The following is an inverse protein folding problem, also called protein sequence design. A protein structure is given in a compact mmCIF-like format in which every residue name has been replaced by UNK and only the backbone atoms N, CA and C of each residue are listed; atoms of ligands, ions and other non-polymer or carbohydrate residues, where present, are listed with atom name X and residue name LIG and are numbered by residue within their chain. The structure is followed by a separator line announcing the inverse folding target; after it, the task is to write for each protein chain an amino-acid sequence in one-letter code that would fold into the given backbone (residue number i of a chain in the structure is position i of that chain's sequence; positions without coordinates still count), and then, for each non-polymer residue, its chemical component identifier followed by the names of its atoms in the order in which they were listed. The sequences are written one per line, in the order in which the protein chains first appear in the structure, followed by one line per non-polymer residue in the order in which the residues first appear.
data_IF_053199764808
#
_entry.id   IF_053199764808
#
_cell.length_a   1.000
_cell.length_b   1.000
_cell.length_c   1.000
_cell.angle_alpha   90.00
_cell.angle_beta   90.00
_cell.angle_gamma   90.00
#
_symmetry.space_group_name_H-M   'P 1'
#
loop_
_entity.id
_entity.type
_entity.pdbx_description
1 polymer ?
#
# COMPACT_ATOMS: atom_id res chain seq x y z
N UNK A 1 11.69 28.07 10.38
CA UNK A 1 10.15 27.75 9.65
C UNK A 1 11.09 26.79 8.28
N UNK A 2 10.80 26.06 8.64
CA UNK A 2 10.92 24.95 7.12
C UNK A 2 9.57 25.44 6.34
N UNK A 3 9.88 25.40 5.02
CA UNK A 3 9.27 25.95 4.11
C UNK A 3 8.48 24.02 3.39
N UNK A 4 7.16 23.85 3.92
CA UNK A 4 6.62 22.94 3.04
C UNK A 4 6.82 23.20 1.36
N UNK A 5 7.85 22.14 1.37
CA UNK A 5 7.39 21.82 -0.22
C UNK A 5 6.41 21.26 -0.61
N UNK A 6 6.05 22.29 -1.39
CA UNK A 6 4.23 22.04 -2.36
C UNK A 6 5.06 21.02 -3.07
N UNK A 7 4.47 19.67 -3.15
CA UNK A 7 4.71 18.76 -3.80
C UNK A 7 3.34 18.73 -4.56
N UNK A 8 4.49 18.95 -5.80
CA UNK A 8 3.08 19.10 -7.11
C UNK A 8 2.76 17.50 -7.26
N UNK A 9 1.70 17.44 -7.14
CA UNK A 9 0.80 16.32 -7.06
C UNK A 9 1.47 15.17 -8.70
N UNK A 10 1.60 15.74 -9.93
CA UNK A 10 2.41 15.05 -11.12
C UNK A 10 3.61 14.36 -10.47
N UNK A 11 3.96 15.65 -10.38
CA UNK A 11 5.85 14.70 -9.51
C UNK A 11 5.74 13.81 -8.56
N UNK A 12 4.45 13.51 -7.50
CA UNK A 12 4.68 12.67 -7.13
C UNK A 12 3.78 11.56 -7.40
N UNK A 13 2.92 11.00 -8.28
CA UNK A 13 2.58 10.45 -9.02
C UNK A 13 3.42 9.71 -10.34
N UNK A 14 4.75 10.87 -10.70
CA UNK A 14 5.46 10.73 -11.60
C UNK A 14 6.93 9.13 -10.74
N UNK A 15 6.68 9.89 -10.03
CA UNK A 15 7.57 8.83 -9.44
C UNK A 15 7.39 7.69 -8.50
N UNK A 16 5.91 7.80 -8.06
CA UNK A 16 5.44 6.16 -7.44
C UNK A 16 5.67 5.29 -9.38
N UNK A 17 5.35 6.24 -10.10
CA UNK A 17 5.33 5.06 -11.37
C UNK A 17 7.08 4.75 -11.46
N UNK A 18 7.98 5.82 -11.19
CA UNK A 18 9.24 5.20 -11.69
C UNK A 18 9.44 4.15 -10.48
N UNK A 19 9.26 4.27 -9.53
CA UNK A 19 9.32 3.29 -8.51
C UNK A 19 9.11 1.52 -9.15
N UNK A 20 7.65 2.06 -9.15
CA UNK A 20 6.54 0.26 -10.30
C UNK A 20 7.42 -0.10 -11.41
N UNK A 21 8.35 1.03 -11.79
CA UNK A 21 9.18 0.71 -13.41
C UNK A 21 10.51 0.13 -12.94
N UNK A 22 11.07 0.45 -11.84
CA UNK A 22 12.52 -0.10 -11.07
C UNK A 22 12.19 -1.40 -10.56
N UNK A 23 11.37 -1.39 -9.99
CA UNK A 23 10.79 -2.98 -9.28
C UNK A 23 10.60 -3.83 -10.23
N UNK A 24 9.41 -3.39 -11.67
CA UNK A 24 8.93 -4.01 -12.70
C UNK A 24 10.33 -4.91 -13.51
N UNK A 25 11.68 -3.87 -13.59
CA UNK A 25 12.03 -3.76 -14.42
C UNK A 25 13.69 -4.50 -13.23
N UNK A 26 13.42 -5.13 -12.43
CA UNK A 26 14.35 -6.19 -11.93
C UNK A 26 13.76 -7.80 -11.54
N UNK A 27 12.57 -7.62 -11.82
CA UNK A 27 11.71 -8.73 -12.18
C UNK A 27 10.60 -9.13 -11.15
N UNK A 28 10.68 -8.25 -10.30
CA UNK A 28 9.38 -7.84 -8.97
C UNK A 28 7.78 -7.52 -9.32
N UNK A 29 6.75 -7.74 -8.69
CA UNK A 29 5.70 -7.26 -9.24
C UNK A 29 5.32 -5.75 -8.53
N UNK A 30 4.64 -4.65 -8.64
CA UNK A 30 4.46 -3.81 -8.11
C UNK A 30 3.41 -2.83 -8.47
N UNK A 31 2.54 -2.61 -7.15
CA UNK A 31 1.11 -2.29 -7.46
C UNK A 31 0.76 -1.23 -6.64
N UNK A 32 0.37 -0.11 -6.60
CA UNK A 32 0.10 1.22 -5.94
C UNK A 32 -1.23 0.46 -5.65
N UNK A 33 -1.05 0.94 -4.50
CA UNK A 33 -2.34 -0.12 -3.21
C UNK A 33 -2.92 1.16 -2.17
N UNK A 34 -4.31 1.04 -1.58
CA UNK A 34 -4.92 1.28 -0.47
C UNK A 34 -5.56 2.72 -0.97
N UNK A 35 -5.27 3.91 -0.06
CA UNK A 35 -5.50 5.20 -0.20
C UNK A 35 -5.67 5.66 -1.66
N UNK A 36 -4.20 5.91 -2.20
CA UNK A 36 -4.38 6.26 -3.72
C UNK A 36 -4.70 5.97 -4.80
N UNK A 37 -5.07 4.13 -4.93
CA UNK A 37 -6.44 3.84 -5.75
C UNK A 37 -7.20 4.07 -5.47
N UNK A 38 -8.26 4.80 -4.43
CA UNK A 38 -8.92 4.44 -4.10
C UNK A 38 -9.71 5.95 -4.40
N UNK A 39 -8.84 7.36 -3.73
CA UNK A 39 -8.49 8.53 -4.01
C UNK A 39 -8.58 8.76 -6.10
N UNK A 40 -7.61 8.21 -6.64
CA UNK A 40 -7.74 8.62 -8.37
C UNK A 40 -9.04 7.78 -8.63
N UNK A 41 -9.42 6.96 -8.35
CA UNK A 41 -11.14 6.69 -8.90
C UNK A 41 -11.73 7.32 -8.53
N UNK A 42 -11.81 8.00 -7.32
CA UNK A 42 -12.99 9.27 -7.09
C UNK A 42 -12.70 10.50 -8.05
N UNK A 43 -11.52 10.17 -8.72
CA UNK A 43 -11.36 11.62 -9.23
C UNK A 43 -10.39 12.51 -8.57
N UNK A 44 -9.90 12.12 -7.07
CA UNK A 44 -9.03 13.31 -6.02
C UNK A 44 -7.86 12.76 -6.39
N UNK A 45 -7.03 14.06 -6.22
CA UNK A 45 -5.48 13.63 -6.38
C UNK A 45 -5.27 13.15 -5.33
N UNK A 46 -4.44 11.95 -5.05
CA UNK A 46 -3.69 11.13 -3.80
C UNK A 46 -2.52 12.32 -3.26
N UNK A 47 -2.60 12.16 -2.00
CA UNK A 47 -1.53 12.67 -0.99
C UNK A 47 -0.23 12.29 -0.77
N UNK A 48 -0.51 10.69 -1.34
CA UNK A 48 0.66 9.91 -1.15
C UNK A 48 0.24 9.23 -1.82
N UNK A 49 1.00 8.02 -1.82
CA UNK A 49 1.92 6.70 -3.20
C UNK A 49 2.10 5.40 -2.07
N UNK A 50 1.48 4.83 -1.75
CA UNK A 50 1.77 3.15 -0.94
C UNK A 50 2.16 2.45 -2.07
N UNK A 51 3.36 1.51 -2.22
CA UNK A 51 3.54 0.67 -3.56
C UNK A 51 3.71 -0.99 -2.40
N UNK A 52 3.19 -1.66 -3.30
CA UNK A 52 3.48 -2.97 -2.22
C UNK A 52 3.87 -3.70 -3.79
N UNK A 53 4.66 -4.80 -3.39
CA UNK A 53 5.72 -5.92 -4.28
C UNK A 53 6.26 -7.07 -3.62
N UNK A 54 6.61 -8.19 -4.19
CA UNK A 54 6.92 -9.20 -3.65
C UNK A 54 8.40 -9.28 -3.14
N UNK A 55 9.24 -8.23 -3.74
CA UNK A 55 10.01 -7.91 -3.29
C UNK A 55 10.62 -7.74 -1.55
N UNK A 56 11.70 -8.41 -1.45
CA UNK A 56 12.10 -8.42 -0.02
C UNK A 56 12.29 -6.94 0.64
N UNK A 57 12.50 -6.94 1.53
CA UNK A 57 12.81 -5.46 2.50
C UNK A 57 14.14 -5.31 1.52
N UNK A 58 15.24 -6.63 2.23
CA UNK A 58 16.75 -6.06 1.30
C UNK A 58 16.91 -6.09 0.40
N UNK A 59 15.94 -6.56 -0.71
CA UNK A 59 15.89 -6.17 -2.10
C UNK A 59 15.29 -5.03 -2.55
N UNK A 60 14.76 -4.41 -1.72
CA UNK A 60 14.37 -2.58 -1.99
C UNK A 60 15.01 -2.41 -1.51
N UNK A 61 15.95 -2.41 -0.57
CA UNK A 61 17.20 -1.43 -0.42
C UNK A 61 18.48 -1.51 -1.13
N UNK A 62 18.45 -3.02 -1.37
CA UNK A 62 19.45 -2.96 -2.77
C UNK A 62 19.39 -2.05 -3.78
N UNK A 63 17.92 -2.38 -4.43
CA UNK A 63 17.26 -1.49 -5.97
C UNK A 63 17.70 0.05 -5.37
N UNK A 64 17.42 0.34 -4.17
CA UNK A 64 16.89 1.96 -4.35
C UNK A 64 18.10 3.07 -3.33
N UNK A 65 18.53 3.68 -4.11
CA UNK A 65 19.66 4.40 -3.45
C UNK A 65 19.64 4.81 -2.09
N UNK A 66 18.49 5.35 -2.02
CA UNK A 66 17.99 6.13 -0.25
C UNK A 66 16.84 5.51 0.32
N UNK A 67 17.06 4.73 1.38
CA UNK A 67 15.91 4.16 1.99
C UNK A 67 15.85 4.02 3.42
N UNK A 68 15.00 4.41 4.27
CA UNK A 68 14.73 4.36 5.37
C UNK A 68 14.25 3.04 5.85
N UNK A 69 14.22 2.20 7.12
CA UNK A 69 13.84 1.22 7.36
C UNK A 69 12.38 1.23 8.54
N UNK A 70 11.84 2.28 8.01
CA UNK A 70 11.06 2.61 8.73
C UNK A 70 9.47 1.41 9.57
N UNK A 71 9.54 0.19 8.83
CA UNK A 71 9.17 -1.17 9.60
C UNK A 71 9.82 -1.97 8.75
N UNK A 72 10.71 -2.52 9.05
CA UNK A 72 11.73 -3.26 7.90
C UNK A 72 11.27 -5.00 8.30
N UNK A 73 10.81 -5.00 9.77
CA UNK A 73 10.10 -5.97 10.22
C UNK A 73 9.01 -6.37 10.22
N UNK A 74 8.19 -5.70 9.54
CA UNK A 74 7.09 -5.82 9.14
C UNK A 74 6.78 -6.24 7.56
N UNK A 75 8.15 -5.57 6.70
CA UNK A 75 8.06 -5.60 5.47
C UNK A 75 8.30 -4.27 4.59
N UNK A 76 8.02 -3.25 5.77
CA UNK A 76 8.23 -1.94 4.97
C UNK A 76 9.87 -1.04 4.98
N UNK A 77 9.43 -0.22 3.94
CA UNK A 77 10.94 0.54 3.78
C UNK A 77 9.85 1.81 2.98
N UNK A 78 10.61 3.09 3.71
CA UNK A 78 10.39 3.90 2.76
C UNK A 78 11.43 4.40 1.71
N UNK A 79 11.04 4.71 0.79
CA UNK A 79 12.23 5.24 -0.56
C UNK A 79 12.31 6.56 -0.62
N UNK A 80 12.85 6.96 -0.50
CA UNK A 80 12.98 8.58 -1.09
C UNK A 80 13.50 8.91 -2.60
N UNK A 81 12.49 9.67 -3.26
CA UNK A 81 12.82 9.59 -4.85
C UNK A 81 12.21 11.02 -5.13
N UNK A 82 12.66 11.44 -5.78
CA UNK A 82 12.38 13.05 -6.32
C UNK A 82 11.83 13.63 -5.63
N UNK A 83 12.79 13.64 -3.84
CA UNK A 83 12.27 14.77 -2.68
C UNK A 83 10.42 14.47 -2.76
N UNK A 84 10.31 12.95 -3.01
CA UNK A 84 9.04 12.14 -2.05
C UNK A 84 9.35 11.18 -1.49
N UNK A 85 8.70 10.94 -0.10
CA UNK A 85 8.95 9.65 0.68
C UNK A 85 7.14 8.86 -0.18
N UNK A 86 7.73 7.58 -0.38
CA UNK A 86 7.00 6.56 -0.61
C UNK A 86 7.14 5.38 0.25
N UNK A 87 6.38 4.65 0.54
CA UNK A 87 6.11 3.43 1.61
C UNK A 87 6.22 2.41 0.29
N UNK A 88 6.96 1.73 0.49
CA UNK A 88 7.34 0.07 0.11
C UNK A 88 7.18 -1.02 1.01
N UNK A 89 6.15 -1.74 0.77
CA UNK A 89 5.82 -2.80 1.36
C UNK A 89 5.89 -4.00 0.78
N UNK A 90 6.19 -5.06 1.43
CA UNK A 90 6.47 -6.25 0.59
C UNK A 90 5.03 -6.75 1.22
N UNK A 91 4.77 -7.74 0.27
CA UNK A 91 3.44 -8.94 -0.24
C UNK A 91 3.01 -9.51 1.62
N UNK A 92 2.37 -9.57 2.27
CA UNK A 92 2.68 -9.98 3.60
C UNK A 92 0.95 -10.33 3.95
N UNK A 93 0.76 -11.76 4.53
CA UNK A 93 -0.04 -12.39 5.43
C UNK A 93 0.35 -11.86 7.19
N UNK A 94 -0.85 -11.42 7.40
CA UNK A 94 -0.78 -10.91 9.63
C UNK A 94 -0.85 -12.30 10.19
N UNK A 95 0.18 -12.54 10.65
CA UNK A 95 -0.28 -13.71 12.41
C UNK A 95 -1.16 -13.01 12.95
N UNK A 96 -1.05 -13.74 14.27
CA UNK A 96 -1.93 -13.22 14.84
C UNK A 96 -1.95 -11.74 16.11
N UNK A 97 -2.81 -11.14 16.37
CA UNK A 97 -2.41 -9.85 17.10
C UNK A 97 -2.59 -9.86 18.65
N UNK A 98 -1.53 -9.67 19.37
CA UNK A 98 -1.73 -10.05 20.59
C UNK A 98 -2.25 -8.40 21.20
N UNK A 99 -1.81 -7.13 20.88
CA UNK A 99 -1.56 -6.12 21.12
C UNK A 99 -2.76 -5.20 20.83
N UNK A 100 -3.80 -5.58 20.25
CA UNK A 100 -5.11 -5.07 19.49
C UNK A 100 -4.17 -4.36 18.22
N UNK A 101 -3.49 -3.78 17.68
CA UNK A 101 -3.13 -3.23 17.62
C UNK A 101 -1.71 -3.56 16.01
N UNK A 102 -0.81 -4.17 16.19
CA UNK A 102 0.06 -4.72 15.68
C UNK A 102 0.22 -6.24 15.60
N UNK A 103 0.44 -6.74 14.25
CA UNK A 103 0.43 -8.36 14.18
C UNK A 103 1.52 -8.56 15.04
N UNK A 104 2.04 -9.93 15.55
CA UNK A 104 2.74 -10.30 16.23
C UNK A 104 3.70 -10.91 15.39
N UNK A 105 3.28 -11.33 14.53
CA UNK A 105 4.36 -11.83 12.77
C UNK A 105 3.88 -11.33 11.85
N UNK A 106 4.80 -11.27 10.78
CA UNK A 106 4.46 -12.07 9.08
C UNK A 106 4.89 -12.51 8.63
N UNK A 107 4.16 -13.27 7.25
CA UNK A 107 4.75 -13.94 6.36
C UNK A 107 4.37 -13.43 5.61
N UNK A 108 5.90 -12.90 4.40
CA UNK A 108 5.75 -13.01 2.94
C UNK A 108 5.11 -13.97 1.95
N UNK A 109 3.98 -13.38 1.40
CA UNK A 109 2.87 -13.63 0.57
C UNK A 109 2.90 -13.10 -0.92
N UNK A 110 1.66 -13.36 -1.73
CA UNK A 110 1.50 -13.10 -2.56
C UNK A 110 0.56 -11.56 -2.61
N UNK A 111 0.14 -10.88 -3.76
CA UNK A 111 -0.56 -9.82 -3.89
C UNK A 111 -2.21 -9.95 -2.86
N UNK A 112 -2.59 -10.93 -3.51
CA UNK A 112 -3.62 -10.99 -3.31
C UNK A 112 -3.93 -11.70 -1.76
N UNK A 113 -3.08 -12.42 -0.78
CA UNK A 113 -3.56 -12.00 0.32
C UNK A 113 -2.85 -11.11 1.05
N UNK A 114 -2.20 -10.26 0.52
CA UNK A 114 -2.05 -9.27 1.14
C UNK A 114 -3.08 -8.06 1.17
N UNK A 115 -4.15 -8.20 -0.17
CA UNK A 115 -5.52 -7.54 -0.05
C UNK A 115 -6.30 -7.92 0.86
N UNK A 116 -6.45 -9.40 0.58
CA UNK A 116 -7.51 -9.75 1.84
C UNK A 116 -6.81 -9.85 3.19
N UNK A 117 -6.00 -9.36 3.59
CA UNK A 117 -5.45 -8.93 4.98
C UNK A 117 -5.82 -7.24 5.50
N UNK A 118 -6.15 -6.57 4.44
CA UNK A 118 -6.37 -4.62 4.49
C UNK A 118 -7.97 -5.24 5.55
N UNK A 119 -8.27 -3.90 5.70
CA UNK A 119 -9.62 -3.15 6.40
C UNK A 119 -10.44 -3.46 5.99
N UNK A 120 -10.87 -2.24 4.83
CA UNK A 120 -11.84 -1.81 3.75
C UNK A 120 -11.55 -2.43 2.76
N UNK A 121 -12.78 -2.79 1.92
CA UNK A 121 -12.82 -3.17 0.39
C UNK A 121 -12.35 -2.06 -0.38
N UNK A 122 -12.47 -0.84 -0.54
CA UNK A 122 -12.46 0.59 -1.05
C UNK A 122 -10.67 0.59 -0.74
N UNK A 123 -9.94 0.17 0.32
CA UNK A 123 -8.91 0.16 0.57
C UNK A 123 -7.81 -0.83 -0.24
N UNK A 124 -8.35 -2.05 -0.39
CA UNK A 124 -7.84 -3.51 -0.99
C UNK A 124 -7.72 -3.36 -2.02
N UNK A 125 -8.19 -2.31 -2.94
CA UNK A 125 -7.72 -2.43 -4.64
C UNK A 125 -6.06 -2.30 -4.66
N UNK A 126 -5.75 -3.08 -5.67
CA UNK A 126 -3.93 -2.84 -6.67
C UNK A 126 -4.18 -2.27 -7.73
N UNK A 127 -3.73 -1.36 -7.97
CA UNK A 127 -3.34 -0.67 -9.50
C UNK A 127 -1.99 -1.11 -9.96
N UNK A 128 -2.18 -1.60 -11.19
CA UNK A 128 -1.47 -1.63 -11.89
C UNK A 128 -0.57 -0.56 -12.85
N UNK A 129 0.18 0.30 -12.43
CA UNK A 129 0.70 1.65 -13.21
C UNK A 129 1.43 1.69 -13.92
N UNK A 130 1.84 0.04 -15.10
CA UNK A 130 2.82 -0.12 -15.93
C UNK A 130 1.47 -0.99 -17.10
N UNK A 131 0.33 -1.99 -16.66
CA UNK A 131 -0.16 -2.20 -17.55
C UNK A 131 -1.72 -1.12 -17.51
N UNK A 132 -2.07 -0.34 -16.38
CA UNK A 132 -3.32 0.04 -16.16
C UNK A 132 -4.23 -0.30 -15.88
N UNK A 133 -4.19 -1.10 -14.73
CA UNK A 133 -4.93 -2.30 -14.24
C UNK A 133 -5.40 -2.16 -13.01
N UNK A 134 -6.66 -2.32 -13.00
CA UNK A 134 -7.04 -2.91 -11.41
C UNK A 134 -7.03 -4.11 -10.94
N UNK A 135 -6.77 -4.56 -10.01
CA UNK A 135 -7.06 -5.59 -9.21
C UNK A 135 -7.46 -5.79 -7.85
N UNK A 136 -8.86 -6.44 -8.42
CA UNK A 136 -10.28 -6.63 -7.22
C UNK A 136 -10.26 -7.43 -6.75
N UNK A 137 -9.59 -8.14 -5.17
CA UNK A 137 -10.13 -9.43 -5.28
C UNK A 137 -10.79 -9.47 -3.78
N UNK A 138 -11.35 -8.29 -3.28
CA UNK A 138 -12.68 -8.04 -2.33
C UNK A 138 -13.44 -7.32 -2.75
N UNK A 139 -13.67 -6.45 -3.79
CA UNK A 139 -15.23 -6.10 -4.79
C UNK A 139 -15.13 -4.82 -4.00
N UNK A 140 -13.90 -3.88 -4.05
CA UNK A 140 -14.59 -3.15 -3.58
C UNK A 140 -14.09 -1.76 -4.71
N UNK A 141 -14.13 -2.31 -6.08
CA UNK A 141 -14.83 -1.37 -6.91
C UNK A 141 -16.18 -0.91 -6.89
N UNK A 142 -16.93 -2.20 -6.54
CA UNK A 142 -18.26 -2.23 -6.50
C UNK A 142 -18.97 -1.46 -5.20
N UNK A 143 -18.05 -1.46 -4.07
CA UNK A 143 -18.27 -0.65 -2.61
C UNK A 143 -18.23 0.79 -2.82
N UNK A 144 -16.80 0.95 -4.20
CA UNK A 144 -16.54 2.23 -3.75
C UNK A 144 -17.77 3.46 -4.95
N UNK A 145 -18.33 2.54 -5.98
CA UNK A 145 -19.50 2.68 -6.92
C UNK A 145 -20.76 2.83 -6.26
N UNK A 146 -21.17 2.09 -4.81
CA UNK A 146 -22.32 2.19 -4.59
C UNK A 146 -21.79 3.32 -2.93
N UNK A 147 -20.71 3.69 -2.89
CA UNK A 147 -20.52 4.58 -1.77
C UNK A 147 -20.86 3.84 -0.51
N UNK A 148 -20.34 1.89 -0.47
CA UNK A 148 -20.44 1.31 0.92
C UNK A 148 -19.23 2.04 1.17
N UNK A 149 -19.01 2.01 2.77
CA UNK A 149 -17.86 0.96 3.33
C UNK A 149 -17.80 -0.12 4.14
N UNK A 150 -17.64 -1.44 3.52
CA UNK A 150 -17.25 -2.47 3.97
C UNK A 150 -16.10 -3.22 4.35
N UNK A 151 -16.26 -4.08 5.24
CA UNK A 151 -14.39 -4.50 5.96
C UNK A 151 -14.52 -5.31 5.13
N UNK A 152 -12.75 -5.79 5.03
CA UNK A 152 -12.89 -7.39 4.28
C UNK A 152 -12.51 -8.13 5.41
N UNK A 153 -13.71 -9.09 5.51
CA UNK A 153 -14.18 -10.16 6.39
C UNK A 153 -15.05 -10.05 7.67
N UNK A 154 -15.24 -10.06 8.16
CA UNK A 154 -15.76 -10.36 9.75
C UNK A 154 -15.58 -9.01 10.34
N UNK A 155 -16.45 -7.98 10.49
CA UNK A 155 -15.73 -6.60 11.05
C UNK A 155 -15.66 -6.81 12.34
N UNK A 156 -16.70 -8.16 13.47
CA UNK A 156 -15.92 -8.31 14.57
C UNK A 156 -14.47 -8.32 14.85
N UNK A 157 -14.28 -9.54 14.18
CA UNK A 157 -12.54 -9.80 13.79
C UNK A 157 -11.75 -8.86 13.55
N UNK A 158 -12.09 -7.86 12.63
CA UNK A 158 -11.08 -7.11 11.89
C UNK A 158 -11.07 -5.86 12.87
N UNK A 159 -11.70 -5.76 13.55
CA UNK A 159 -11.90 -4.29 14.57
C UNK A 159 -11.49 -4.66 16.00
N UNK A 160 -11.30 -6.07 16.35
CA UNK A 160 -10.40 -6.40 17.04
C UNK A 160 -9.02 -7.01 16.82
N UNK A 161 -8.69 -7.51 15.81
CA UNK A 161 -7.44 -7.20 15.59
C UNK A 161 -6.58 -5.77 15.47
N UNK A 162 -7.03 -4.64 15.05
CA UNK A 162 -6.94 -3.53 15.04
C UNK A 162 -7.96 -2.47 15.27
N UNK A 163 -8.04 -2.08 16.52
CA UNK A 163 -9.71 -1.07 17.00
C UNK A 163 -8.83 0.35 15.96
N UNK A 164 -7.49 0.71 15.77
CA UNK A 164 -7.66 1.58 14.78
C UNK A 164 -8.28 1.75 14.16
N UNK A 165 -8.89 1.19 13.40
CA UNK A 165 -9.67 0.37 11.96
C UNK A 165 -11.39 1.47 12.00
N UNK A 166 -11.61 1.85 13.18
CA UNK A 166 -12.53 2.30 13.56
C UNK A 166 -12.36 3.57 13.19
N UNK A 167 -11.20 4.47 13.22
CA UNK A 167 -11.14 6.09 13.00
C UNK A 167 -10.60 5.94 11.87
N UNK A 168 -10.56 5.36 10.78
CA UNK A 168 -10.37 5.41 9.28
C UNK A 168 -11.83 5.74 8.49
#
# INVERSE_FOLDING_TARGET
MNPKIQSNPNSLKAGAHGLAKRLAGAGFQAYWVGGCVRDDRLGQAPTDYDIATDATPDEIEQLFRKTIPVGKQYGVIMVLEAGHEYQVATFRAEGDYTDGRRPGSVRFTDAREDALRRDFTINGLFYDPLAGEVHDWVGGETDLEARCIRTIGDPAERFGEDRLRLLR
#
